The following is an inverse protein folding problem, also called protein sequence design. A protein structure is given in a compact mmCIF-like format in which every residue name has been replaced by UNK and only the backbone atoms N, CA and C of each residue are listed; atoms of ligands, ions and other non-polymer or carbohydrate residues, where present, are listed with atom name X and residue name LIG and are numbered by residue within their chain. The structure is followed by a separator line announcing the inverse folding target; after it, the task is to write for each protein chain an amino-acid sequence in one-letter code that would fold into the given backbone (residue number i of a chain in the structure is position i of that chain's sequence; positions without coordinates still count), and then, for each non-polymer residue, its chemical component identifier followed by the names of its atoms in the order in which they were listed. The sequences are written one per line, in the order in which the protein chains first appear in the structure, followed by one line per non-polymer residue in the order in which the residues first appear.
data_IF_457753816039
#
_entry.id   IF_457753816039
#
_cell.length_a   1.000
_cell.length_b   1.000
_cell.length_c   1.000
_cell.angle_alpha   90.00
_cell.angle_beta   90.00
_cell.angle_gamma   90.00
#
_symmetry.space_group_name_H-M   'P 1'
#
loop_
_entity.id
_entity.type
_entity.pdbx_description
1 polymer ?
#
# COMPACT_ATOMS: atom_id res chain seq x y z
N UNK A 1 21.88 3.23 -0.31
CA UNK A 1 21.18 5.08 -0.21
C UNK A 1 20.02 4.71 -0.60
N UNK A 2 19.15 4.83 -0.23
CA UNK A 2 17.79 5.12 -0.83
C UNK A 2 17.34 6.68 -0.42
N UNK A 3 16.78 7.26 -1.25
CA UNK A 3 16.95 8.75 -1.69
C UNK A 3 15.83 9.59 -1.01
N UNK A 4 16.42 10.17 0.32
CA UNK A 4 15.25 11.63 0.47
C UNK A 4 14.01 12.03 -0.07
N UNK A 5 13.25 11.81 0.75
CA UNK A 5 12.27 12.07 0.59
C UNK A 5 11.95 13.89 1.30
N UNK A 6 12.95 14.98 0.72
CA UNK A 6 12.68 16.19 0.66
C UNK A 6 12.05 16.75 -0.23
N UNK A 7 10.43 16.64 0.32
CA UNK A 7 9.30 17.39 -0.49
C UNK A 7 8.66 17.97 1.07
N UNK A 8 8.57 19.62 1.08
CA UNK A 8 7.51 19.97 1.69
C UNK A 8 6.36 20.43 1.11
N UNK A 9 5.48 18.99 0.42
CA UNK A 9 4.27 19.04 -0.48
C UNK A 9 3.14 18.86 0.26
N UNK A 10 2.17 19.54 0.21
CA UNK A 10 0.83 19.28 1.82
C UNK A 10 0.43 17.75 0.99
N UNK A 11 1.16 16.60 1.45
CA UNK A 11 0.35 15.29 0.85
C UNK A 11 -0.86 15.62 1.48
N UNK A 12 -1.69 15.22 0.30
CA UNK A 12 -2.97 15.16 0.39
C UNK A 12 -3.32 13.58 1.23
N UNK A 13 -4.78 13.65 1.49
CA UNK A 13 -5.34 13.24 2.37
C UNK A 13 -5.33 11.28 1.73
N UNK A 14 -5.22 11.29 0.24
CA UNK A 14 -5.23 10.12 -0.65
C UNK A 14 -3.60 9.24 -0.43
N UNK A 15 -2.39 10.32 -0.26
CA UNK A 15 -1.00 9.80 -0.55
C UNK A 15 -0.86 10.12 1.02
N UNK A 16 -0.81 10.64 1.82
CA UNK A 16 -1.04 10.36 3.57
C UNK A 16 -1.40 8.38 3.69
N UNK A 17 -2.48 8.24 3.53
CA UNK A 17 -2.78 7.36 3.29
C UNK A 17 -2.00 5.83 2.68
N UNK A 18 -1.91 6.59 1.45
CA UNK A 18 -0.50 5.37 0.40
C UNK A 18 0.07 5.06 1.23
N UNK A 19 1.13 6.14 1.83
CA UNK A 19 2.47 6.14 2.31
C UNK A 19 2.16 5.53 3.75
N UNK A 20 1.13 5.57 4.46
CA UNK A 20 0.84 4.74 5.56
C UNK A 20 0.68 3.53 5.48
N UNK A 21 -0.03 2.79 4.44
CA UNK A 21 -0.27 1.75 4.58
C UNK A 21 1.35 1.19 3.47
N UNK A 22 2.33 2.25 2.77
CA UNK A 22 3.60 1.46 1.83
C UNK A 22 4.36 1.51 3.29
N UNK A 23 4.12 2.04 4.51
CA UNK A 23 5.50 2.41 5.57
C UNK A 23 5.26 1.10 6.74
N UNK A 24 3.88 0.52 6.83
CA UNK A 24 3.47 -0.86 7.70
C UNK A 24 4.16 -1.70 7.04
N UNK A 25 4.58 -2.43 8.36
CA UNK A 25 5.47 -4.36 7.80
C UNK A 25 3.88 -4.81 7.40
N UNK A 26 2.71 -4.73 7.85
CA UNK A 26 1.77 -5.27 7.98
C UNK A 26 1.08 -4.99 6.24
N UNK A 27 1.11 -6.70 6.11
CA UNK A 27 0.24 -6.51 4.66
C UNK A 27 -1.05 -6.26 4.35
N UNK A 28 -2.05 -6.23 5.13
CA UNK A 28 -3.15 -5.88 5.52
C UNK A 28 -3.52 -5.46 7.36
N UNK A 29 -3.83 -3.95 6.85
CA UNK A 29 -3.65 -3.18 8.31
C UNK A 29 -5.12 -3.04 8.29
N UNK A 30 -5.65 -2.55 9.61
CA UNK A 30 -6.96 -2.32 10.20
C UNK A 30 -7.13 -0.57 9.96
N UNK A 31 -8.42 -0.07 9.68
CA UNK A 31 -8.71 1.22 9.39
C UNK A 31 -8.20 1.94 10.59
N UNK A 32 -8.37 1.31 11.91
CA UNK A 32 -7.41 2.22 13.25
C UNK A 32 -6.35 2.43 13.29
N UNK A 33 -5.34 1.46 12.59
CA UNK A 33 -3.61 1.52 12.70
C UNK A 33 -3.53 2.62 10.98
N UNK A 34 -4.47 2.52 10.07
CA UNK A 34 -4.19 3.52 9.20
C UNK A 34 -4.54 5.07 9.89
N UNK A 35 -5.40 4.93 10.76
CA UNK A 35 -6.18 6.13 11.04
C UNK A 35 -4.89 6.96 11.71
N UNK A 36 -4.12 6.11 13.21
CA UNK A 36 -3.01 6.39 13.74
C UNK A 36 -1.62 6.85 13.04
N UNK A 37 -1.70 6.24 11.72
CA UNK A 37 0.11 6.34 10.98
C UNK A 37 -0.76 7.91 10.84
N UNK A 38 -2.07 7.70 10.28
CA UNK A 38 -2.17 8.74 8.96
C UNK A 38 -1.98 10.17 10.09
N UNK A 39 -2.60 10.04 11.55
CA UNK A 39 -2.60 11.22 12.32
C UNK A 39 -0.91 12.22 12.88
N UNK A 40 -0.22 10.48 13.33
CA UNK A 40 1.81 10.75 13.06
C UNK A 40 2.44 11.30 11.89
N UNK A 41 1.54 11.15 10.30
CA UNK A 41 2.45 11.87 8.73
C UNK A 41 1.54 12.98 9.03
N UNK A 42 0.24 13.51 9.53
CA UNK A 42 -0.21 15.06 9.68
C UNK A 42 0.17 15.55 10.90
N UNK A 43 0.74 15.30 11.78
CA UNK A 43 0.88 15.45 13.19
C UNK A 43 -0.29 16.11 13.96
N UNK A 44 -1.21 15.60 13.33
CA UNK A 44 -2.44 16.41 14.41
C UNK A 44 -4.07 14.60 13.79
N UNK A 45 -4.77 14.64 15.05
CA UNK A 45 -5.27 13.72 15.18
C UNK A 45 -6.26 14.07 13.75
N UNK A 46 -6.78 12.93 12.97
CA UNK A 46 -7.34 12.78 11.90
C UNK A 46 -8.60 11.97 12.66
N UNK A 47 -9.66 12.51 12.17
CA UNK A 47 -10.81 12.21 12.70
C UNK A 47 -11.10 10.96 11.33
N UNK A 48 -11.44 9.30 11.76
CA UNK A 48 -12.18 8.42 11.04
C UNK A 48 -13.37 8.64 9.93
N UNK A 49 -13.78 9.51 10.45
CA UNK A 49 -15.11 10.47 9.23
C UNK A 49 -13.96 10.59 8.21
N UNK A 50 -13.23 11.30 8.27
CA UNK A 50 -12.40 11.94 7.03
C UNK A 50 -11.72 10.66 6.15
N UNK A 51 -11.66 9.90 7.09
CA UNK A 51 -10.26 8.35 6.23
C UNK A 51 -11.84 7.49 5.70
N UNK A 52 -12.70 7.43 6.16
CA UNK A 52 -13.68 6.33 5.46
C UNK A 52 -13.73 6.51 4.28
N UNK A 53 -14.31 8.12 3.62
CA UNK A 53 -14.47 8.25 2.42
C UNK A 53 -13.51 8.43 1.23
N UNK A 54 -12.29 8.26 2.02
CA UNK A 54 -11.25 8.25 1.53
C UNK A 54 -10.96 7.04 0.53
N UNK A 55 -10.73 6.17 1.86
CA UNK A 55 -10.92 4.79 1.65
C UNK A 55 -11.60 4.18 0.62
N UNK A 56 -13.08 4.98 0.60
CA UNK A 56 -13.90 4.06 -0.50
C UNK A 56 -13.62 4.97 -1.50
N UNK A 57 -13.07 6.08 -2.19
CA UNK A 57 -12.59 6.20 -2.96
C UNK A 57 -11.50 5.48 -3.84
N UNK A 58 -10.40 5.19 -2.69
CA UNK A 58 -9.14 4.59 -3.21
C UNK A 58 -9.14 3.36 -3.20
N UNK A 59 -10.50 2.70 -2.95
CA UNK A 59 -10.86 1.70 -3.24
C UNK A 59 -11.70 0.98 -4.24
N UNK A 60 -12.27 1.92 -4.75
CA UNK A 60 -12.88 2.62 -6.60
C UNK A 60 -11.58 2.57 -7.02
N UNK A 61 -10.44 3.57 -7.19
CA UNK A 61 -9.78 3.73 -8.22
C UNK A 61 -8.82 2.30 -7.82
N UNK A 62 -8.70 1.62 -7.63
CA UNK A 62 -8.20 0.11 -7.23
C UNK A 62 -7.00 0.33 -6.61
N UNK A 63 -6.73 1.57 -6.24
CA UNK A 63 -5.30 1.50 -5.50
C UNK A 63 -5.11 0.80 -3.99
N UNK A 64 -6.18 0.59 -3.06
CA UNK A 64 -6.14 -0.51 -1.93
C UNK A 64 -7.03 -1.45 -2.40
N UNK A 65 -6.92 -2.55 -1.37
CA UNK A 65 -8.04 -3.67 -1.23
C UNK A 65 -8.64 -3.88 -0.20
N UNK A 66 -9.84 -4.15 0.04
CA UNK A 66 -10.84 -4.62 1.56
C UNK A 66 -10.80 -5.73 1.32
N UNK A 67 -10.18 -6.73 2.92
CA UNK A 67 -10.83 -7.57 3.56
C UNK A 67 -11.79 -7.44 4.21
N UNK A 68 -13.01 -7.36 4.77
CA UNK A 68 -13.82 -7.52 5.85
C UNK A 68 -12.94 -5.72 6.13
N UNK A 69 -12.65 -5.58 7.67
CA UNK A 69 -11.87 -4.48 8.35
C UNK A 69 -10.67 -4.37 7.83
N UNK A 70 -9.86 -5.11 7.15
CA UNK A 70 -8.29 -4.97 6.68
C UNK A 70 -8.31 -4.47 5.52
N UNK A 71 -7.20 -3.61 5.02
CA UNK A 71 -6.85 -3.07 4.16
C UNK A 71 -5.37 -2.87 3.55
N UNK A 72 -5.22 -2.77 2.10
CA UNK A 72 -4.01 -2.91 1.83
C UNK A 72 -3.76 -2.44 0.73
N UNK A 73 -2.44 -2.14 0.16
CA UNK A 73 -1.84 -1.72 -0.79
C UNK A 73 -2.25 -3.08 -1.95
N UNK A 74 -3.02 -2.53 -3.21
CA UNK A 74 -3.23 -3.61 -4.17
C UNK A 74 -1.66 -3.57 -4.69
N UNK A 75 -0.97 -2.80 -4.98
CA UNK A 75 0.04 -3.09 -5.27
C UNK A 75 1.25 -3.87 -4.77
N UNK A 76 0.99 -3.90 -3.02
CA UNK A 76 1.72 -4.93 -2.47
C UNK A 76 1.16 -5.94 -2.42
N UNK A 77 0.02 -6.07 -1.98
CA UNK A 77 -0.43 -7.34 -2.65
C UNK A 77 -0.31 -8.15 -3.66
N UNK A 78 -0.65 -8.06 -5.17
CA UNK A 78 -0.19 -8.04 -6.55
C UNK A 78 1.26 -8.42 -6.39
N UNK A 79 2.44 -8.04 -5.33
CA UNK A 79 3.76 -8.55 -5.70
C UNK A 79 3.95 -9.56 -4.58
N UNK A 80 3.01 -10.21 -4.24
CA UNK A 80 3.06 -11.22 -2.79
C UNK A 80 2.27 -12.18 -3.19
N UNK A 81 1.75 -12.23 -4.68
CA UNK A 81 0.88 -13.16 -5.16
C UNK A 81 1.44 -14.00 -6.10
N UNK A 82 2.84 -13.09 -6.59
CA UNK A 82 3.81 -14.03 -7.60
C UNK A 82 3.95 -14.83 -7.08
N UNK A 83 3.69 -16.22 -7.37
CA UNK A 83 4.70 -17.37 -6.99
C UNK A 83 5.69 -17.11 -7.68
N UNK A 84 6.69 -17.28 -7.10
CA UNK A 84 8.17 -17.21 -6.89
C UNK A 84 8.18 -18.77 -7.81
N UNK A 85 7.82 -19.18 -9.13
CA UNK A 85 7.80 -20.63 -9.35
C UNK A 85 7.63 -20.55 -10.99
N UNK A 86 9.20 -20.66 -11.24
CA UNK A 86 9.18 -21.71 -12.44
C UNK A 86 8.59 -20.84 -13.78
N UNK A 87 9.64 -19.75 -13.92
CA UNK A 87 9.69 -20.01 -16.28
C UNK A 87 11.50 -19.98 -16.28
N UNK A 88 11.60 -21.61 -16.11
CA UNK A 88 12.74 -21.54 -16.58
C UNK A 88 12.45 -23.45 -17.31
N UNK A 89 11.48 -23.08 -18.07
CA UNK A 89 11.52 -24.44 -19.26
C UNK A 89 11.46 -23.86 -20.45
N UNK A 90 12.72 -23.82 -21.22
CA UNK A 90 12.78 -23.81 -23.01
C UNK A 90 14.21 -24.33 -22.91
N UNK A 91 14.41 -25.65 -23.43
CA UNK A 91 15.39 -26.04 -24.23
C UNK A 91 15.99 -25.10 -24.87
N UNK A 92 17.91 -25.22 -25.61
CA UNK A 92 18.18 -25.67 -26.59
C UNK A 92 19.56 -26.80 -26.54
N UNK A 93 18.76 -27.99 -27.36
CA UNK A 93 19.93 -29.08 -27.52
C UNK A 93 21.40 -28.39 -28.34
N UNK A 94 22.76 -28.69 -27.73
CA UNK A 94 23.48 -29.13 -29.10
C UNK A 94 25.10 -29.28 -28.31
N UNK A 95 25.65 -30.50 -28.67
CA UNK A 95 27.24 -30.97 -29.03
C UNK A 95 27.19 -31.79 -27.42
N UNK A 96 27.60 -33.09 -28.05
CA UNK A 96 28.34 -33.72 -29.32
C UNK A 96 28.60 -35.08 -28.63
#
# INVERSE_FOLDING_TARGET
MSPVFGLRSKLTMKEMIAKALSESDFLWISANDIQEAVSVIKGSEVAMTSISPTLSVLKKEGIILRDGLKIALASRVKNNETPHDERSKGASKNHR
#
